data_IF_643886068584
#
_entry.id   IF_643886068584
#
_cell.length_a   1.000
_cell.length_b   1.000
_cell.length_c   1.000
_cell.angle_alpha   90.00
_cell.angle_beta   90.00
_cell.angle_gamma   90.00
#
_symmetry.space_group_name_H-M   'P 1'
#
loop_
_entity.id
_entity.type
_entity.pdbx_description
1 polymer ?
#
# COMPACT_ATOMS: atom_id res chain seq x y z
N UNK A 1 2.87 0.47 2.05
CA UNK A 1 2.85 -0.25 3.03
C UNK A 1 4.64 -1.27 3.50
N UNK A 2 4.18 -1.30 4.29
CA UNK A 2 5.78 -1.18 5.04
C UNK A 2 5.35 -1.91 6.50
N UNK A 3 6.04 -2.65 7.51
CA UNK A 3 5.94 -2.85 8.47
C UNK A 3 6.79 -1.89 9.73
N UNK A 4 7.60 -1.26 8.82
CA UNK A 4 8.62 -0.54 9.83
C UNK A 4 8.33 0.80 9.86
N UNK A 5 7.80 1.55 11.16
CA UNK A 5 6.87 2.70 11.14
C UNK A 5 8.42 3.49 10.76
N UNK A 6 9.87 3.62 10.66
CA UNK A 6 10.75 4.47 10.40
C UNK A 6 10.46 4.52 8.78
N UNK A 7 10.74 3.32 8.42
CA UNK A 7 10.50 3.52 7.15
C UNK A 7 9.34 4.08 6.27
N UNK A 8 7.85 3.70 6.63
CA UNK A 8 6.76 4.48 6.11
C UNK A 8 6.70 5.91 6.44
N UNK A 9 7.28 6.32 7.99
CA UNK A 9 7.32 7.78 8.12
C UNK A 9 8.60 8.33 7.20
N UNK A 10 9.15 8.23 6.80
CA UNK A 10 10.74 8.92 5.84
C UNK A 10 9.73 8.77 4.32
N UNK A 11 9.36 7.42 4.05
CA UNK A 11 8.30 7.31 2.61
C UNK A 11 7.31 8.30 2.61
N UNK A 12 6.54 8.70 3.47
CA UNK A 12 5.15 9.34 3.49
C UNK A 12 5.83 11.07 3.33
N UNK A 13 6.90 11.38 4.10
CA UNK A 13 7.41 12.58 4.13
C UNK A 13 7.68 12.86 2.52
N UNK A 14 9.06 11.99 2.04
CA UNK A 14 9.23 12.17 0.72
C UNK A 14 8.13 12.42 0.02
N UNK A 15 7.54 11.59 -0.46
CA UNK A 15 6.06 11.57 -1.38
C UNK A 15 4.99 13.15 -1.50
N UNK A 16 5.17 13.31 0.03
CA UNK A 16 4.06 14.29 0.48
C UNK A 16 4.71 15.91 0.14
N UNK A 17 6.43 15.82 0.09
CA UNK A 17 7.01 16.72 -0.33
C UNK A 17 7.21 16.62 -1.56
N UNK A 18 7.05 16.16 -2.25
CA UNK A 18 6.73 15.97 -3.64
C UNK A 18 5.44 16.17 -4.16
N UNK A 19 3.93 16.58 -3.44
CA UNK A 19 2.84 16.92 -3.52
C UNK A 19 2.02 16.02 -4.11
N UNK A 20 2.31 14.58 -3.02
CA UNK A 20 1.74 13.62 -3.66
C UNK A 20 0.66 13.76 -2.24
N UNK A 21 -0.62 12.98 -2.50
CA UNK A 21 -1.25 12.78 -1.66
C UNK A 21 -1.40 11.31 -0.99
N UNK A 22 -1.15 10.95 0.39
CA UNK A 22 0.00 9.75 0.59
C UNK A 22 -1.30 9.29 1.98
N UNK A 23 -1.93 8.45 1.79
CA UNK A 23 -1.72 6.76 2.71
C UNK A 23 -0.87 6.29 2.57
N UNK A 24 -0.98 5.60 3.79
CA UNK A 24 0.17 4.75 4.74
C UNK A 24 -0.79 3.70 5.85
N UNK A 25 0.02 2.47 5.43
CA UNK A 25 -0.27 0.98 5.73
C UNK A 25 0.69 0.10 6.62
N UNK A 26 0.09 -0.09 7.60
CA UNK A 26 1.38 -0.80 8.55
C UNK A 26 1.49 -2.47 8.05
N UNK A 27 0.10 -3.15 7.25
CA UNK A 27 0.32 -4.12 7.02
C UNK A 27 -0.93 -4.88 6.16
N UNK A 28 -0.72 -5.53 5.27
CA UNK A 28 -1.90 -5.78 3.95
C UNK A 28 -2.99 -5.99 4.43
N UNK A 29 -3.55 -5.74 5.96
CA UNK A 29 -5.19 -5.75 6.27
C UNK A 29 -5.63 -4.45 6.00
N UNK A 30 -5.02 -3.28 6.95
CA UNK A 30 -4.92 -2.28 6.40
C UNK A 30 -4.73 -1.16 5.25
N UNK A 31 -3.94 -1.89 4.73
CA UNK A 31 -4.17 -1.48 3.04
C UNK A 31 -5.05 -2.10 2.56
N UNK A 32 -5.90 -2.99 2.40
CA UNK A 32 -6.85 -3.57 2.12
C UNK A 32 -8.31 -2.52 2.44
N UNK A 33 -8.17 -2.74 3.69
CA UNK A 33 -9.32 -1.83 3.94
C UNK A 33 -9.09 -0.61 3.61
N UNK A 34 -7.95 0.44 3.42
CA UNK A 34 -7.91 1.77 2.72
C UNK A 34 -8.12 1.43 1.02
N UNK A 35 -8.00 0.38 0.63
CA UNK A 35 -8.10 0.37 -0.82
C UNK A 35 -9.33 -0.04 -1.12
N UNK A 36 -10.15 -0.94 -0.28
CA UNK A 36 -12.09 -0.98 -0.27
C UNK A 36 -12.55 0.56 -0.36
N UNK A 37 -12.38 1.39 0.55
CA UNK A 37 -13.14 2.46 1.07
C UNK A 37 -12.49 3.58 0.10
N UNK A 38 -11.32 3.61 -1.10
CA UNK A 38 -11.25 4.61 -1.61
C UNK A 38 -11.71 4.13 -2.91
N UNK A 39 -11.27 3.13 -3.53
CA UNK A 39 -12.48 2.02 -4.43
C UNK A 39 -13.88 2.34 -4.35
N UNK A 40 -14.73 1.76 -3.27
CA UNK A 40 -15.90 2.87 -3.07
C UNK A 40 -16.55 3.93 -3.19
N UNK A 41 -15.50 4.72 -2.92
CA UNK A 41 -15.52 6.32 -2.77
C UNK A 41 -15.62 6.32 -4.48
N UNK A 42 -14.89 5.81 -5.21
CA UNK A 42 -14.76 5.96 -6.71
C UNK A 42 -13.15 7.12 -6.59
N UNK A 43 -12.41 6.80 -5.31
CA UNK A 43 -11.21 6.97 -5.52
C UNK A 43 -10.12 5.93 -6.47
N UNK A 44 -9.43 6.61 -6.95
CA UNK A 44 -8.15 5.39 -7.01
C UNK A 44 -7.13 5.50 -6.57
N UNK A 45 -6.06 4.75 -6.20
CA UNK A 45 -4.47 4.65 -6.34
C UNK A 45 -3.52 4.94 -7.63
N UNK A 46 -3.00 6.02 -7.79
CA UNK A 46 -2.44 6.44 -8.91
C UNK A 46 -0.89 5.01 -8.90
N UNK A 47 -0.68 5.26 -7.40
CA UNK A 47 0.91 3.85 -7.37
C UNK A 47 0.38 3.57 -6.06
N UNK A 48 0.56 2.34 -5.97
CA UNK A 48 0.94 1.29 -4.97
C UNK A 48 2.32 1.05 -4.77
N UNK A 49 3.02 0.83 -3.43
CA UNK A 49 3.93 0.38 -3.17
C UNK A 49 3.48 -0.68 -2.33
N UNK A 50 4.07 -1.38 -2.00
CA UNK A 50 4.10 -2.55 -0.80
C UNK A 50 5.58 -3.58 -0.77
N UNK A 51 5.66 -3.32 0.56
CA UNK A 51 7.26 -4.53 1.30
C UNK A 51 6.82 -5.40 0.93
N UNK A 52 7.60 -6.71 0.22
CA UNK A 52 7.30 -7.72 -0.22
C UNK A 52 7.44 -8.35 1.06
N UNK A 53 8.18 -8.30 2.17
CA UNK A 53 8.46 -9.35 3.18
C UNK A 53 7.76 -8.66 4.83
N UNK A 54 6.96 -8.68 5.09
CA UNK A 54 6.41 -8.87 6.21
C UNK A 54 6.47 -9.33 7.29
N UNK A 55 7.25 -9.41 8.30
CA UNK A 55 7.46 -10.83 9.12
C UNK A 55 6.32 -10.80 10.02
N UNK A 56 5.66 -10.20 10.56
CA UNK A 56 3.85 -9.76 11.40
C UNK A 56 2.94 -9.00 10.32
N UNK A 57 2.20 -9.74 9.81
CA UNK A 57 1.02 -9.96 9.15
C UNK A 57 0.89 -10.44 7.55
N UNK A 58 0.06 -9.70 7.06
CA UNK A 58 0.11 -10.03 5.21
C UNK A 58 0.89 -9.30 4.74
N UNK A 59 1.97 -9.80 4.16
CA UNK A 59 3.24 -9.63 3.15
C UNK A 59 2.26 -8.87 1.60
N UNK A 60 3.00 -7.91 0.92
CA UNK A 60 2.91 -7.29 -0.35
C UNK A 60 2.90 -8.54 -1.52
N UNK A 61 2.60 -9.76 -1.52
CA UNK A 61 2.38 -10.79 -2.43
C UNK A 61 1.30 -11.43 -2.22
N UNK A 62 0.68 -11.89 -0.89
CA UNK A 62 -0.54 -11.61 -0.18
C UNK A 62 -1.82 -10.54 -0.65
N UNK A 63 -0.82 -9.35 -0.32
CA UNK A 63 -2.06 -8.03 -0.37
C UNK A 63 -2.27 -7.94 -2.06
N UNK A 64 -1.38 -7.98 -2.38
CA UNK A 64 -1.66 -7.93 -4.04
C UNK A 64 -2.29 -8.73 -4.52
N UNK A 65 -2.50 -10.30 -4.26
CA UNK A 65 -3.32 -11.09 -4.88
C UNK A 65 -4.95 -10.44 -4.03
N UNK A 66 -4.80 -10.18 -2.94
CA UNK A 66 -6.65 -9.45 -2.95
C UNK A 66 -6.73 -8.64 -3.13
N UNK A 67 -5.91 -7.72 -3.92
CA UNK A 67 -6.16 -6.35 -4.46
C UNK A 67 -6.57 -6.55 -5.97
N UNK A 68 -5.95 -7.92 -6.28
CA UNK A 68 -6.16 -7.63 -7.69
C UNK A 68 -7.65 -8.87 -7.69
N UNK A 69 -8.31 -9.38 -6.85
CA UNK A 69 -9.29 -9.86 -6.70
C UNK A 69 -10.54 -8.76 -6.65
N UNK A 70 -10.44 -7.60 -5.98
CA UNK A 70 -10.95 -6.46 -6.26
C UNK A 70 -10.85 -5.72 -7.13
N UNK A 71 -10.00 -5.28 -7.91
CA UNK A 71 -9.25 -4.33 -9.32
C UNK A 71 -8.44 -5.53 -10.12
N UNK A 72 -9.09 -5.97 -10.98
CA UNK A 72 -8.14 -6.92 -11.65
C UNK A 72 -6.93 -5.94 -12.62
N UNK A 73 -7.24 -4.75 -12.94
CA UNK A 73 -6.38 -4.03 -13.02
C UNK A 73 -5.03 -3.13 -12.42
N UNK A 74 -5.68 -3.14 -10.92
CA UNK A 74 -4.41 -2.86 -10.28
C UNK A 74 -3.02 -3.29 -10.39
N UNK A 75 -2.25 -2.08 -10.37
CA UNK A 75 -0.77 -2.67 -10.20
C UNK A 75 0.43 -1.83 -9.05
N UNK A 76 0.86 -2.93 -8.46
CA UNK A 76 1.82 -2.28 -7.60
C UNK A 76 3.13 -1.86 -7.97
N UNK A 77 4.28 -1.60 -7.06
CA UNK A 77 5.70 -1.65 -7.05
C UNK A 77 5.76 -2.52 -5.79
N UNK A 78 6.48 -3.60 -5.85
CA UNK A 78 7.14 -4.82 -4.75
C UNK A 78 8.41 -4.52 -4.56
N UNK A 79 8.32 -3.88 -3.36
CA UNK A 79 9.69 -3.08 -2.60
C UNK A 79 10.27 -4.75 -2.25
N UNK A 80 11.94 -5.05 -1.92
CA UNK A 80 11.98 -5.88 -0.99
C UNK A 80 13.52 -4.84 -0.36
N UNK A 81 13.62 -5.16 0.70
CA UNK A 81 14.34 -4.85 1.61
C UNK A 81 16.40 -5.73 1.81
#
# INVERSE_FOLDING_TARGET
>A
MDDEEGIRDVAGKIFRYLNCDVEMAADGEEMIERFLKAHESGRSFDLLILDLSVPRGMGGLETMKVLQEIDPDVAAVLSTG
#
